data_IF_647618157136
#
_entry.id   IF_647618157136
#
_cell.length_a   1.000
_cell.length_b   1.000
_cell.length_c   1.000
_cell.angle_alpha   90.00
_cell.angle_beta   90.00
_cell.angle_gamma   90.00
#
_symmetry.space_group_name_H-M   'P 1'
#
loop_
_entity.id
_entity.type
_entity.pdbx_description
1 polymer ?
#
# COMPACT_ATOMS: atom_id res chain seq x y z
N UNK A 1 0.62 0.84 -2.18
CA UNK A 1 -0.39 1.77 -3.30
C UNK A 1 0.50 2.18 -4.40
N UNK A 2 0.12 2.08 -5.65
CA UNK A 2 0.83 2.10 -6.61
C UNK A 2 0.80 3.58 -7.93
N UNK A 3 0.52 4.28 -8.44
CA UNK A 3 0.17 4.60 -9.83
C UNK A 3 1.40 4.26 -11.00
N UNK A 4 0.26 4.15 -11.83
CA UNK A 4 0.66 4.17 -13.14
C UNK A 4 0.52 5.71 -14.02
N UNK A 5 1.15 6.49 -14.59
CA UNK A 5 0.92 7.69 -15.25
C UNK A 5 1.56 7.31 -16.78
N UNK A 6 0.80 8.61 -17.58
CA UNK A 6 0.71 8.29 -18.83
C UNK A 6 2.25 9.08 -19.14
N UNK A 7 2.58 9.18 -20.12
CA UNK A 7 3.99 9.95 -20.98
C UNK A 7 3.93 11.64 -21.21
N UNK A 8 3.20 12.21 -20.00
CA UNK A 8 2.43 13.19 -19.77
C UNK A 8 2.33 13.39 -18.01
N UNK A 9 2.91 12.44 -17.11
CA UNK A 9 3.02 12.41 -16.13
C UNK A 9 1.11 12.25 -14.98
N UNK A 10 0.34 11.84 -16.62
CA UNK A 10 -0.85 11.99 -15.73
C UNK A 10 -1.28 10.56 -15.46
N UNK A 11 -2.06 10.22 -13.98
CA UNK A 11 -2.69 9.50 -13.16
C UNK A 11 -3.34 8.31 -13.96
N UNK A 12 -2.56 6.84 -14.43
CA UNK A 12 -4.20 6.29 -15.71
C UNK A 12 -4.83 5.28 -14.37
N UNK A 13 -4.01 4.61 -13.78
CA UNK A 13 -4.41 3.34 -12.67
C UNK A 13 -3.78 3.70 -11.38
N UNK A 14 -4.56 3.16 -10.71
CA UNK A 14 -4.35 2.93 -9.15
C UNK A 14 -4.40 1.60 -8.86
N UNK A 15 -2.83 0.48 -8.43
CA UNK A 15 -3.14 -0.52 -7.70
C UNK A 15 -2.99 -0.74 -6.73
N UNK A 16 -3.65 -1.59 -6.13
CA UNK A 16 -2.97 -2.01 -4.44
C UNK A 16 -2.34 -3.17 -5.01
N UNK A 17 -1.24 -3.64 -3.99
CA UNK A 17 -0.18 -4.74 -4.35
C UNK A 17 0.44 -4.83 -6.09
N UNK A 18 0.06 -4.40 -6.73
CA UNK A 18 0.65 -4.35 -7.89
C UNK A 18 -0.81 -4.74 -8.86
N UNK A 19 -1.50 -5.09 -8.33
CA UNK A 19 -3.10 -5.74 -9.11
C UNK A 19 -4.21 -4.83 -9.67
N UNK A 20 -4.56 -5.36 -10.33
CA UNK A 20 -6.00 -4.47 -11.00
C UNK A 20 -6.86 -5.34 -10.52
N UNK A 21 -7.96 -4.63 -10.74
CA UNK A 21 -9.48 -5.07 -10.02
C UNK A 21 -10.01 -6.49 -10.60
N UNK A 22 -9.58 -6.91 -11.78
CA UNK A 22 -9.88 -8.00 -12.21
C UNK A 22 -9.26 -9.25 -12.25
N UNK A 23 -7.68 -9.29 -11.70
CA UNK A 23 -7.21 -9.69 -11.25
C UNK A 23 -7.78 -10.89 -9.98
N UNK A 24 -7.06 -12.06 -9.91
CA UNK A 24 -7.86 -12.58 -9.08
C UNK A 24 -7.48 -12.50 -7.38
N UNK A 25 -8.26 -12.91 -6.71
CA UNK A 25 -8.58 -12.38 -5.20
C UNK A 25 -7.17 -12.89 -4.34
N UNK A 26 -6.17 -11.78 -3.56
CA UNK A 26 -5.29 -11.67 -2.71
C UNK A 26 -5.87 -11.86 -1.16
N UNK A 27 -6.66 -10.38 -0.97
CA UNK A 27 -6.84 -10.31 0.39
C UNK A 27 -7.99 -11.39 0.73
N UNK A 28 -7.48 -12.67 1.61
CA UNK A 28 -9.01 -13.86 1.49
C UNK A 28 -9.08 -13.51 3.13
N UNK A 29 -9.14 -12.62 4.20
CA UNK A 29 -9.79 -13.05 5.41
C UNK A 29 -10.78 -13.74 6.18
N UNK A 30 -9.74 -14.43 7.34
CA UNK A 30 -10.90 -15.47 7.85
C UNK A 30 -11.67 -15.14 8.90
N UNK A 31 -12.93 -15.32 8.72
CA UNK A 31 -14.08 -15.22 9.88
C UNK A 31 -14.31 -15.36 11.34
N UNK A 32 -14.40 -14.53 11.47
CA UNK A 32 -14.64 -14.13 12.93
C UNK A 32 -13.09 -14.05 13.78
N UNK A 33 -11.75 -13.67 13.22
CA UNK A 33 -10.94 -13.25 13.02
C UNK A 33 -10.22 -11.91 12.84
N UNK A 34 -9.39 -11.67 13.84
CA UNK A 34 -9.11 -9.86 13.30
C UNK A 34 -7.32 -9.63 13.06
N UNK A 35 -7.04 -8.78 12.36
CA UNK A 35 -6.12 -8.95 11.07
C UNK A 35 -5.41 -7.11 11.46
N UNK A 36 -4.42 -7.12 11.54
CA UNK A 36 -3.18 -5.80 11.03
C UNK A 36 -2.96 -5.40 9.61
N UNK A 37 -3.68 -4.61 9.53
CA UNK A 37 -3.42 -4.22 7.63
C UNK A 37 -2.24 -3.10 7.60
N UNK A 38 -1.38 -3.57 7.24
CA UNK A 38 -0.16 -2.45 7.06
C UNK A 38 -0.69 -1.71 5.77
N UNK A 39 -0.96 -0.49 5.18
CA UNK A 39 -1.02 -0.05 4.08
C UNK A 39 -0.37 1.10 3.94
N UNK A 40 0.26 0.59 2.77
CA UNK A 40 1.52 1.15 2.34
C UNK A 40 1.36 2.11 1.18
N UNK A 41 1.38 3.72 1.27
CA UNK A 41 1.25 4.55 0.51
C UNK A 41 2.65 5.33 -0.37
N UNK A 42 2.73 4.74 -1.71
CA UNK A 42 3.75 5.04 -2.63
C UNK A 42 3.72 6.40 -3.73
N UNK A 43 2.43 7.14 -3.48
CA UNK A 43 1.82 7.88 -4.12
C UNK A 43 2.26 9.57 -3.61
N UNK A 44 1.93 10.38 -3.93
CA UNK A 44 2.14 11.85 -3.69
C UNK A 44 0.63 12.41 -3.22
N UNK A 45 -0.38 11.65 -3.41
CA UNK A 45 -1.78 11.68 -3.19
C UNK A 45 -2.26 11.03 -2.32
N UNK A 46 -3.37 11.55 -1.47
CA UNK A 46 -4.34 11.10 -0.99
C UNK A 46 -5.20 10.11 -0.89
N UNK A 47 -5.13 8.66 -0.70
CA UNK A 47 -6.45 7.60 -1.03
C UNK A 47 -7.56 7.45 0.38
N UNK A 48 -8.23 7.82 0.22
CA UNK A 48 -9.44 7.45 1.15
C UNK A 48 -9.56 6.09 0.63
N UNK A 49 -9.27 5.03 1.92
CA UNK A 49 -9.27 3.82 2.10
C UNK A 49 -10.84 3.16 2.65
N UNK A 50 -11.34 2.77 1.76
CA UNK A 50 -13.21 1.99 2.63
C UNK A 50 -12.92 0.31 2.65
N UNK A 51 -13.21 -0.20 3.70
CA UNK A 51 -13.81 -1.84 3.81
C UNK A 51 -15.01 -1.85 4.18
N UNK A 52 -15.60 -2.80 3.24
CA UNK A 52 -17.28 -3.29 2.93
C UNK A 52 -16.55 -4.29 4.60
N UNK A 53 -18.25 -4.16 5.13
CA UNK A 53 -18.55 -5.15 6.38
C UNK A 53 -17.83 -4.78 7.44
N UNK A 54 -16.46 -5.13 7.36
CA UNK A 54 -15.65 -5.13 8.71
C UNK A 54 -15.37 -3.55 8.90
N UNK A 55 -15.23 -3.87 11.02
CA UNK A 55 -15.38 -2.43 11.01
C UNK A 55 -13.37 -2.16 11.48
N UNK A 56 -12.77 -1.16 11.53
CA UNK A 56 -11.09 -1.45 11.62
C UNK A 56 -11.48 0.24 12.94
N UNK A 57 -9.96 -0.20 13.56
CA UNK A 57 -9.52 1.11 14.61
C UNK A 57 -8.00 1.58 13.46
N UNK A 58 -7.61 3.03 13.50
CA UNK A 58 -5.99 3.04 12.89
C UNK A 58 -5.49 3.24 14.15
N UNK A 59 -4.42 2.28 14.14
CA UNK A 59 -3.23 1.93 14.75
C UNK A 59 -2.41 2.70 14.96
N UNK A 60 -1.80 3.02 14.13
CA UNK A 60 -0.91 4.25 13.93
C UNK A 60 -0.47 4.76 12.53
N UNK A 61 -0.13 5.84 12.16
CA UNK A 61 0.44 6.50 10.96
C UNK A 61 1.80 7.50 11.11
N UNK A 62 2.84 6.57 9.88
CA UNK A 62 3.80 6.73 10.38
C UNK A 62 4.25 7.44 8.90
N UNK A 63 4.89 8.91 8.39
CA UNK A 63 5.44 9.07 7.41
C UNK A 63 6.61 8.04 6.98
N UNK A 64 6.56 8.06 5.95
CA UNK A 64 7.63 7.15 5.15
C UNK A 64 8.80 7.76 4.47
N UNK A 65 9.95 8.23 4.96
CA UNK A 65 11.26 8.50 4.24
C UNK A 65 11.69 8.07 3.37
N UNK A 66 13.12 8.96 2.26
CA UNK A 66 13.57 8.12 1.68
C UNK A 66 12.52 7.10 0.46
N UNK A 67 11.76 8.09 0.61
CA UNK A 67 10.49 6.96 -0.41
C UNK A 67 10.84 6.36 -1.86
N UNK A 68 11.80 7.24 -2.50
CA UNK A 68 12.26 6.61 -3.85
C UNK A 68 13.25 4.93 -3.78
N UNK A 69 14.17 5.14 -2.11
CA UNK A 69 14.70 4.16 -1.77
C UNK A 69 13.48 3.01 -1.64
N UNK A 70 12.54 3.14 -1.11
CA UNK A 70 11.48 2.16 -0.82
C UNK A 70 10.64 1.58 -2.00
N UNK A 71 10.33 2.60 -2.83
CA UNK A 71 9.58 2.22 -4.09
C UNK A 71 10.39 1.51 -4.94
N UNK A 72 12.20 1.83 -5.22
CA UNK A 72 12.90 1.15 -6.21
C UNK A 72 12.90 -0.45 -5.34
N UNK A 73 12.70 -0.53 -4.07
CA UNK A 73 12.75 -1.96 -3.82
C UNK A 73 11.69 -2.77 -3.89
N UNK A 74 10.22 -2.07 -3.85
CA UNK A 74 9.04 -2.31 -3.62
C UNK A 74 8.84 -2.86 -5.35
N UNK A 75 9.31 -2.14 -6.30
CA UNK A 75 8.96 -2.14 -7.75
C UNK A 75 9.70 -3.46 -8.30
N UNK A 76 11.03 -3.91 -7.22
CA UNK A 76 11.67 -5.05 -7.72
C UNK A 76 11.16 -6.39 -7.01
N UNK A 77 10.37 -6.08 -5.48
CA UNK A 77 10.27 -7.21 -4.58
C UNK A 77 8.84 -7.59 -4.46
N UNK A 78 7.75 -6.08 -4.32
CA UNK A 78 6.57 -6.51 -4.21
C UNK A 78 6.43 -6.85 -2.43
N UNK A 79 7.38 -7.26 -1.75
CA UNK A 79 7.26 -7.56 -0.52
C UNK A 79 8.06 -6.63 0.55
N UNK A 80 7.40 -5.75 1.42
CA UNK A 80 7.36 -4.62 2.18
C UNK A 80 7.99 -5.30 3.50
N UNK A 81 8.21 -6.55 3.55
CA UNK A 81 8.88 -7.25 4.73
C UNK A 81 10.14 -7.45 4.20
N UNK A 82 10.80 -7.73 2.98
CA UNK A 82 11.91 -8.12 2.97
C UNK A 82 12.40 -6.59 2.12
N UNK A 83 11.66 -5.93 2.29
CA UNK A 83 12.18 -4.22 1.49
C UNK A 83 12.67 -3.58 2.94
N UNK A 84 12.18 -4.13 4.14
CA UNK A 84 12.37 -3.52 5.52
C UNK A 84 11.68 -2.47 5.72
N UNK A 85 10.54 -2.10 5.37
CA UNK A 85 9.59 -0.52 5.60
C UNK A 85 9.80 -0.32 6.48
N UNK A 86 10.02 -1.11 7.74
CA UNK A 86 10.09 -0.34 9.03
C UNK A 86 11.48 0.57 9.53
N UNK A 87 11.94 0.49 8.53
CA UNK A 87 13.32 1.47 8.25
C UNK A 87 12.76 2.97 8.04
N UNK A 88 11.80 2.73 6.96
CA UNK A 88 11.51 3.54 6.54
C UNK A 88 10.58 4.71 7.22
N UNK A 89 9.48 4.60 8.30
CA UNK A 89 9.00 4.78 8.54
C UNK A 89 9.35 5.97 10.06
N UNK A 90 9.00 6.96 10.03
CA UNK A 90 9.15 7.66 11.28
C UNK A 90 7.74 8.16 12.03
N UNK A 91 8.25 7.75 13.55
CA UNK A 91 6.65 7.85 14.28
C UNK A 91 6.52 9.70 14.29
N UNK A 92 5.56 10.25 13.68
CA UNK A 92 4.87 12.00 14.28
C UNK A 92 4.24 12.00 15.47
#
# INVERSE_FOLDING_TARGET
>A
MYEYTSNIDEPTHLYLNGKSYDEEVTETPKVGTSEVWYVINLTEDNHPLHIHLGLFVVLDQREIVKIDELKACLMKMNDPVKCHVDKYGIIK
#
